data_IF_258739103638
#
_entry.id   IF_258739103638
#
_cell.length_a   1.000
_cell.length_b   1.000
_cell.length_c   1.000
_cell.angle_alpha   90.00
_cell.angle_beta   90.00
_cell.angle_gamma   90.00
#
_symmetry.space_group_name_H-M   'P 1'
#
loop_
_entity.id
_entity.type
_entity.pdbx_description
1 polymer ?
#
# COMPACT_ATOMS: atom_id res chain seq x y z
N UNK A 1 -1.55 -0.87 -13.24
CA UNK A 1 -1.51 -0.69 -11.85
C UNK A 1 -2.28 -0.75 -10.59
N UNK A 2 -2.16 -2.08 -9.89
CA UNK A 2 -3.33 -2.25 -8.66
C UNK A 2 -2.97 -1.52 -7.36
N UNK A 3 -2.75 -0.26 -7.44
CA UNK A 3 -1.94 0.44 -6.26
C UNK A 3 -3.71 0.86 -5.20
N UNK A 4 -4.41 1.30 -6.22
CA UNK A 4 -6.02 1.35 -5.67
C UNK A 4 -6.62 0.91 -5.14
N UNK A 5 -6.12 -0.94 -5.44
CA UNK A 5 -7.01 -2.15 -5.22
C UNK A 5 -6.37 -3.17 -3.82
N UNK A 6 -4.81 -2.75 -3.60
CA UNK A 6 -4.41 -3.34 -2.77
C UNK A 6 -5.01 -2.63 -0.90
N UNK A 7 -5.50 -3.61 -0.21
CA UNK A 7 -5.23 -2.84 0.73
C UNK A 7 -4.44 -2.28 2.11
N UNK A 8 -4.00 -1.38 2.19
CA UNK A 8 -2.83 -1.19 2.89
C UNK A 8 -2.64 -1.32 4.35
N UNK A 9 -3.93 -1.93 5.13
CA UNK A 9 -4.09 -2.71 6.27
C UNK A 9 -3.84 -4.10 6.41
N UNK A 10 -4.15 -5.14 5.89
CA UNK A 10 -3.54 -5.72 5.29
C UNK A 10 -3.43 -7.05 4.64
N UNK A 11 -2.99 -6.19 3.13
CA UNK A 11 -2.33 -6.96 1.92
C UNK A 11 -3.29 -7.70 1.00
N UNK A 12 -5.00 -7.55 1.41
CA UNK A 12 -5.41 -8.05 0.35
C UNK A 12 -5.79 -7.33 -0.94
N UNK A 13 -5.96 -7.94 -1.96
CA UNK A 13 -6.05 -7.16 -3.37
C UNK A 13 -6.82 -7.93 -4.23
N UNK A 14 -8.31 -7.39 -3.94
CA UNK A 14 -9.53 -7.64 -4.93
C UNK A 14 -9.56 -6.80 -5.82
N UNK A 15 -10.05 -7.18 -6.95
CA UNK A 15 -11.05 -5.84 -7.83
C UNK A 15 -12.25 -5.44 -7.24
N UNK A 16 -12.71 -5.99 -6.46
CA UNK A 16 -13.81 -5.78 -5.91
C UNK A 16 -13.83 -5.10 -4.72
N UNK A 17 -12.11 -4.55 -4.10
CA UNK A 17 -11.99 -3.76 -3.22
C UNK A 17 -12.12 -1.83 -3.83
N UNK A 18 -12.10 -1.90 -5.23
CA UNK A 18 -12.39 -0.55 -5.36
C UNK A 18 -13.17 -0.52 -6.85
N UNK A 19 -15.04 -1.13 -6.50
CA UNK A 19 -15.45 -1.61 -8.19
C UNK A 19 -15.73 -0.53 -9.09
N UNK A 20 -15.51 -1.03 -10.43
CA UNK A 20 -15.45 -0.26 -11.76
C UNK A 20 -14.48 1.12 -11.41
N UNK A 21 -13.45 1.12 -10.42
CA UNK A 21 -12.58 2.47 -10.32
C UNK A 21 -13.06 3.49 -9.75
N UNK A 22 -13.81 3.25 -8.79
CA UNK A 22 -14.63 4.07 -8.29
C UNK A 22 -13.81 5.05 -7.48
N UNK A 23 -14.21 6.23 -6.79
CA UNK A 23 -13.57 7.20 -5.76
C UNK A 23 -13.59 6.53 -4.45
N UNK A 24 -14.45 5.25 -3.83
CA UNK A 24 -14.56 4.63 -2.42
C UNK A 24 -13.71 3.35 -2.68
N UNK A 25 -12.83 3.04 -2.00
CA UNK A 25 -12.61 1.88 -1.48
C UNK A 25 -13.25 1.21 0.07
N UNK A 26 -12.84 -0.16 -0.37
CA UNK A 26 -13.95 -0.81 0.91
C UNK A 26 -12.99 -2.47 0.65
N UNK A 27 -12.47 -2.57 1.68
CA UNK A 27 -11.72 -4.30 1.60
C UNK A 27 -12.11 -5.29 2.01
N UNK A 28 -12.66 -5.96 0.99
CA UNK A 28 -12.87 -7.41 0.64
C UNK A 28 -12.55 -8.42 2.10
N UNK A 29 -11.57 -8.17 2.76
CA UNK A 29 -11.44 -9.31 3.72
C UNK A 29 -11.85 -9.09 5.14
N UNK A 30 -13.17 -10.30 4.95
CA UNK A 30 -13.66 -10.17 6.10
C UNK A 30 -13.26 -9.97 7.42
N UNK A 31 -11.70 -9.79 7.87
CA UNK A 31 -11.29 -9.57 9.42
C UNK A 31 -10.83 -8.37 9.33
N UNK A 32 -10.81 -7.72 7.61
CA UNK A 32 -10.52 -6.37 8.22
C UNK A 32 -11.47 -5.15 7.86
N UNK A 33 -11.99 -4.95 6.05
CA UNK A 33 -13.53 -3.99 6.37
C UNK A 33 -12.72 -2.92 5.92
N UNK A 34 -11.48 -2.53 5.96
CA UNK A 34 -10.92 -0.99 5.93
C UNK A 34 -11.44 -0.28 4.97
N UNK A 35 -12.00 0.71 4.91
CA UNK A 35 -12.45 1.69 4.04
C UNK A 35 -11.33 3.19 4.02
N UNK A 36 -11.84 3.91 2.92
CA UNK A 36 -11.26 4.58 2.71
C UNK A 36 -11.68 5.55 0.82
N UNK A 37 -11.51 6.75 0.53
CA UNK A 37 -10.93 7.52 -0.77
C UNK A 37 -10.28 6.70 -1.21
N UNK A 38 -10.38 6.22 -2.76
CA UNK A 38 -9.32 4.99 -3.20
C UNK A 38 -7.90 6.19 -3.55
N UNK A 39 -7.89 7.63 -3.58
CA UNK A 39 -6.64 8.35 -4.48
C UNK A 39 -5.85 8.30 -2.75
N UNK A 40 -6.73 8.27 -1.58
CA UNK A 40 -5.89 8.19 -0.76
C UNK A 40 -5.27 6.80 -0.44
N UNK A 41 -6.17 5.73 -0.60
CA UNK A 41 -5.41 4.21 -0.95
C UNK A 41 -4.32 4.38 -1.57
N UNK A 42 -4.24 4.76 -2.49
CA UNK A 42 -2.93 5.40 -3.69
C UNK A 42 -2.03 6.06 -3.30
N UNK A 43 -1.91 6.79 -2.47
CA UNK A 43 -0.79 7.96 -2.23
C UNK A 43 -0.41 6.80 -1.00
N UNK A 44 -1.23 6.30 -0.11
CA UNK A 44 -0.70 5.76 0.81
C UNK A 44 0.12 4.39 0.69
N UNK A 45 -0.46 3.46 -0.13
CA UNK A 45 0.18 2.55 -0.83
C UNK A 45 1.82 2.49 -2.04
N UNK A 46 2.02 4.13 -2.40
CA UNK A 46 3.05 4.51 -3.32
C UNK A 46 4.31 4.65 -1.95
N UNK A 47 3.41 5.73 -0.95
CA UNK A 47 4.04 6.13 0.03
C UNK A 47 4.87 4.63 0.92
N UNK A 48 4.36 3.46 0.69
CA UNK A 48 4.84 2.18 1.29
C UNK A 48 5.89 1.76 0.58
N UNK A 49 5.84 1.82 -0.32
CA UNK A 49 6.75 1.13 -1.97
C UNK A 49 7.91 2.39 -1.64
N UNK A 50 7.71 3.41 -1.55
CA UNK A 50 8.99 4.31 -2.18
C UNK A 50 9.50 4.23 -0.48
N UNK A 51 9.05 4.22 0.34
CA UNK A 51 9.56 4.14 1.94
C UNK A 51 10.49 2.39 2.18
N UNK A 52 10.05 1.50 1.40
CA UNK A 52 10.56 0.26 1.38
C UNK A 52 12.04 0.39 0.25
N UNK A 53 11.69 1.32 -0.68
CA UNK A 53 12.56 0.84 -1.52
C UNK A 53 13.72 2.12 -1.40
N UNK A 54 13.95 3.09 -0.09
CA UNK A 54 14.41 3.62 0.25
C UNK A 54 15.47 2.60 1.87
N UNK A 55 15.08 2.04 2.39
CA UNK A 55 14.98 1.39 2.96
C UNK A 55 16.31 0.12 2.94
N UNK A 56 15.86 -0.37 1.68
CA UNK A 56 16.82 -1.48 0.72
C UNK A 56 17.69 -0.66 0.38
N UNK A 57 17.50 0.34 -0.36
CA UNK A 57 18.74 1.18 -0.62
C UNK A 57 19.68 1.26 0.35
N UNK A 58 19.22 2.01 1.16
CA UNK A 58 19.97 2.27 2.43
C UNK A 58 20.52 1.01 3.11
N UNK A 59 20.15 0.07 3.16
CA UNK A 59 20.85 -1.31 3.59
C UNK A 59 21.81 -1.82 2.88
N UNK A 60 21.68 -2.22 1.23
CA UNK A 60 22.50 -2.48 0.55
C UNK A 60 23.43 -1.63 0.02
N UNK A 61 23.12 -0.35 -0.15
CA UNK A 61 23.91 0.70 -1.14
C UNK A 61 23.75 0.38 -2.10
N UNK A 62 22.50 -0.38 -2.46
CA UNK A 62 22.55 -0.55 -4.44
C UNK A 62 20.77 0.10 -4.35
N UNK A 63 20.22 0.46 -5.35
CA UNK A 63 19.20 1.01 -5.45
C UNK A 63 18.26 -0.09 -6.34
N UNK A 64 17.53 -1.03 -5.35
CA UNK A 64 16.80 -2.41 -6.19
C UNK A 64 15.97 -2.20 -7.06
N UNK A 65 15.80 -0.69 -7.81
CA UNK A 65 14.73 -0.69 -8.46
C UNK A 65 15.13 -1.00 -10.05
N UNK A 66 16.74 -1.63 -9.65
CA UNK A 66 17.79 -1.59 -11.00
C UNK A 66 16.76 -3.22 -11.26
N UNK A 67 16.22 -3.03 -12.17
CA UNK A 67 15.40 -4.01 -13.32
C UNK A 67 16.65 -4.93 -13.47
N UNK A 68 17.29 -6.25 -13.11
CA UNK A 68 17.69 -7.06 -13.86
C UNK A 68 16.78 -7.33 -14.82
N UNK A 69 16.22 -6.62 -15.98
CA UNK A 69 14.85 -6.92 -16.94
C UNK A 69 14.63 -7.93 -17.27
N UNK A 70 15.37 -8.78 -18.04
CA UNK A 70 15.42 -10.50 -18.25
C UNK A 70 14.41 -11.28 -16.95
N UNK A 71 14.33 -11.24 -15.67
CA UNK A 71 13.41 -12.76 -15.33
C UNK A 71 11.93 -12.07 -14.80
N UNK A 72 11.12 -12.59 -14.76
CA UNK A 72 9.76 -12.38 -14.10
C UNK A 72 9.54 -13.10 -13.09
N UNK A 73 10.57 -13.81 -12.51
CA UNK A 73 10.97 -14.21 -11.13
C UNK A 73 11.22 -12.92 -9.86
N UNK A 74 12.17 -12.42 -10.76
CA UNK A 74 12.16 -11.16 -10.06
C UNK A 74 11.77 -10.36 -9.67
N UNK A 75 10.19 -9.86 -11.14
CA UNK A 75 9.39 -8.96 -10.90
C UNK A 75 8.42 -9.42 -9.60
N UNK A 76 8.28 -10.87 -9.51
CA UNK A 76 7.09 -11.08 -8.99
C UNK A 76 7.50 -11.05 -7.43
N UNK A 77 8.71 -11.73 -6.86
CA UNK A 77 9.97 -11.73 -5.67
C UNK A 77 9.13 -9.94 -5.31
N UNK A 78 9.78 -8.81 -6.00
CA UNK A 78 9.40 -7.34 -5.97
C UNK A 78 7.98 -7.37 -5.62
N UNK A 79 7.29 -7.72 -6.28
CA UNK A 79 5.88 -7.42 -5.98
C UNK A 79 4.91 -7.76 -4.75
N UNK A 80 5.43 -9.05 -4.20
CA UNK A 80 5.31 -9.67 -3.03
C UNK A 80 6.07 -9.41 -1.90
N UNK A 81 6.98 -8.59 -1.83
CA UNK A 81 7.81 -7.71 -0.66
C UNK A 81 6.68 -6.56 -0.64
N UNK A 82 6.35 -5.79 -1.70
CA UNK A 82 5.40 -4.98 -1.54
C UNK A 82 3.87 -4.99 -1.03
N UNK A 83 3.37 -6.12 -1.51
CA UNK A 83 2.24 -6.73 -0.71
C UNK A 83 2.21 -7.60 0.52
N UNK A 84 3.49 -7.16 1.24
CA UNK A 84 3.65 -7.73 2.37
C UNK A 84 3.30 -6.40 3.83
N UNK A 85 4.07 -5.61 2.92
CA UNK A 85 4.06 -3.99 3.58
C UNK A 85 2.21 -3.40 4.33
N UNK A 86 2.65 -2.64 5.62
CA UNK A 86 0.77 -2.81 6.47
C UNK A 86 1.30 -0.95 6.71
N UNK A 87 0.29 -0.54 6.50
CA UNK A 87 0.07 1.28 7.07
C UNK A 87 -0.83 0.56 8.33
N UNK A 88 0.17 1.59 9.39
CA UNK A 88 -0.28 0.78 10.78
C UNK A 88 -1.79 1.71 11.17
N UNK A 89 -2.63 1.04 11.76
CA UNK A 89 -3.64 1.42 12.11
C UNK A 89 -3.85 3.03 12.82
N UNK A 90 -2.70 3.19 13.57
CA UNK A 90 -2.53 4.21 15.09
C UNK A 90 -2.16 5.68 13.83
N UNK A 91 -1.42 5.34 12.47
CA UNK A 91 -1.41 6.27 11.95
C UNK A 91 -2.87 7.30 11.50
N UNK A 92 -3.77 6.64 11.63
CA UNK A 92 -4.35 6.93 10.94
C UNK A 92 -5.32 7.55 12.68
N UNK A 93 -5.38 6.85 13.19
CA UNK A 93 -5.98 7.58 14.93
C UNK A 93 -5.42 8.78 15.34
N UNK A 94 -4.37 9.46 15.02
CA UNK A 94 -3.33 10.70 15.26
C UNK A 94 -3.95 12.03 15.08
N UNK A 95 -5.20 11.94 13.60
CA UNK A 95 -5.73 13.26 12.90
C UNK A 95 -6.94 12.89 13.55
N UNK A 96 -7.71 12.58 14.36
CA UNK A 96 -8.96 12.97 15.14
C UNK A 96 -8.95 13.69 16.24
N UNK A 97 -7.61 13.61 16.77
CA UNK A 97 -7.41 14.19 17.77
C UNK A 97 -7.38 15.62 17.85
N UNK A 98 -7.10 16.17 17.17
CA UNK A 98 -6.42 17.87 16.64
C UNK A 98 -7.87 18.81 16.16
N UNK A 99 -9.14 17.99 16.06
CA UNK A 99 -10.21 18.95 15.54
C UNK A 99 -11.63 19.38 16.57
N UNK A 100 -10.69 19.25 18.42
CA UNK A 100 -11.82 19.63 19.10
C UNK A 100 -10.52 20.26 20.30
N UNK A 101 -11.16 21.42 19.75
CA UNK A 101 -10.63 22.82 20.88
C UNK A 101 -11.78 23.75 20.76
N UNK A 102 -12.51 24.13 21.56
CA UNK A 102 -13.46 25.31 21.84
C UNK A 102 -13.24 26.93 21.35
#
# INVERSE_FOLDING_TARGET
DYTSKACPMCGHTQESNRPRKGLRFACQNNTCGYTLHADLIGARNVTLRTLLVRQDWIRTGCLSTIPDASDNEAKAARLQRYAELRWSPEATSLRSETGGAN
#
